data_IF_664114807340
#
_entry.id   IF_664114807340
#
_cell.length_a   1.000
_cell.length_b   1.000
_cell.length_c   1.000
_cell.angle_alpha   90.00
_cell.angle_beta   90.00
_cell.angle_gamma   90.00
#
_symmetry.space_group_name_H-M   'P 1'
#
loop_
_entity.id
_entity.type
_entity.pdbx_description
1 polymer ?
#
# COMPACT_ATOMS: atom_id res chain seq x y z
N UNK A 1 -24.81 14.57 -1.84
CA UNK A 1 -23.22 13.79 -1.66
C UNK A 1 -23.45 12.10 -1.29
N UNK A 2 -24.97 11.57 -0.82
CA UNK A 2 -24.25 9.98 -0.62
C UNK A 2 -24.14 8.99 -2.15
N UNK A 3 -24.64 9.75 -3.27
CA UNK A 3 -24.63 9.30 -4.77
C UNK A 3 -23.03 9.04 -5.25
N UNK A 4 -22.53 9.86 -5.05
CA UNK A 4 -20.75 10.09 -5.01
C UNK A 4 -20.45 9.07 -4.22
N UNK A 5 -20.45 8.83 -2.90
CA UNK A 5 -19.32 8.14 -2.30
C UNK A 5 -18.70 7.11 -2.52
N UNK A 6 -19.36 6.13 -3.32
CA UNK A 6 -18.64 4.60 -4.08
C UNK A 6 -17.99 5.32 -4.85
N UNK A 7 -18.12 6.74 -5.70
CA UNK A 7 -17.12 7.11 -6.53
C UNK A 7 -15.62 7.65 -5.61
N UNK A 8 -15.98 8.52 -4.61
CA UNK A 8 -15.10 8.66 -3.72
C UNK A 8 -14.43 7.74 -3.29
N UNK A 9 -14.94 6.61 -2.63
CA UNK A 9 -14.58 5.64 -2.20
C UNK A 9 -13.29 4.81 -3.31
N UNK A 10 -13.73 4.60 -4.18
CA UNK A 10 -12.91 3.93 -5.44
C UNK A 10 -11.81 4.95 -5.75
N UNK A 11 -12.10 6.38 -5.98
CA UNK A 11 -10.61 7.17 -5.87
C UNK A 11 -9.84 7.59 -4.96
N UNK A 12 -10.40 7.11 -4.07
CA UNK A 12 -9.38 7.16 -2.45
C UNK A 12 -8.60 5.62 -2.06
N UNK A 13 -9.00 4.62 -2.65
CA UNK A 13 -8.53 3.50 -2.84
C UNK A 13 -7.71 3.23 -4.13
N UNK A 14 -7.92 3.65 -5.18
CA UNK A 14 -6.95 3.56 -6.12
C UNK A 14 -5.77 4.10 -5.87
N UNK A 15 -5.67 5.28 -5.16
CA UNK A 15 -4.84 6.46 -5.07
C UNK A 15 -3.56 6.41 -3.68
N UNK A 16 -4.33 5.18 -2.55
CA UNK A 16 -3.84 4.29 -1.60
C UNK A 16 -3.16 3.59 -2.09
N UNK A 17 -3.73 2.53 -3.40
CA UNK A 17 -2.80 1.29 -3.82
C UNK A 17 -1.87 1.53 -4.51
N UNK A 18 -1.79 2.81 -5.50
CA UNK A 18 -0.87 3.15 -5.99
C UNK A 18 0.61 4.03 -5.14
N UNK A 19 -0.38 4.39 -4.34
CA UNK A 19 1.07 5.01 -3.37
C UNK A 19 1.48 3.88 -2.53
N UNK A 20 0.90 2.63 -2.57
CA UNK A 20 1.14 1.43 -1.79
C UNK A 20 2.29 0.78 -2.75
N UNK A 21 2.13 0.56 -4.10
CA UNK A 21 2.96 0.32 -5.11
C UNK A 21 4.30 1.47 -5.08
N UNK A 22 4.10 2.31 -5.19
CA UNK A 22 5.53 3.18 -5.52
C UNK A 22 5.89 3.07 -4.21
N UNK A 23 5.84 3.79 -2.68
CA UNK A 23 6.52 2.96 -1.80
C UNK A 23 7.24 1.55 -1.35
N UNK A 24 6.25 0.61 -0.91
CA UNK A 24 6.54 -1.01 -1.15
C UNK A 24 7.22 -1.01 -2.13
N UNK A 25 7.07 -0.88 -3.64
CA UNK A 25 7.86 -0.93 -4.91
C UNK A 25 9.27 -0.90 -4.97
N UNK A 26 9.94 0.58 -4.48
CA UNK A 26 11.06 0.87 -3.63
C UNK A 26 11.82 -0.14 -2.76
N UNK A 27 10.99 -1.02 -1.97
CA UNK A 27 11.53 -1.67 -0.84
C UNK A 27 12.88 -2.33 -1.07
N UNK A 28 12.53 -3.32 -2.23
CA UNK A 28 13.79 -4.47 -2.33
C UNK A 28 14.84 -3.70 -2.75
N UNK A 29 15.15 -2.71 -3.56
CA UNK A 29 16.09 -1.82 -4.05
C UNK A 29 16.60 -0.50 -2.42
N UNK A 30 16.59 -0.80 -0.99
CA UNK A 30 16.95 -0.42 -0.15
C UNK A 30 18.28 -0.97 -0.12
N UNK A 31 19.08 0.07 0.18
CA UNK A 31 20.55 -0.25 0.22
C UNK A 31 20.95 -0.89 2.08
N UNK A 32 21.78 -2.42 1.43
CA UNK A 32 21.83 -3.32 3.20
C UNK A 32 20.75 -4.23 3.56
N UNK A 33 19.58 -4.13 3.60
CA UNK A 33 18.34 -4.68 3.91
C UNK A 33 17.01 -4.71 2.80
N UNK A 34 17.07 -4.34 1.72
CA UNK A 34 15.64 -4.40 0.77
C UNK A 34 15.93 -5.78 0.51
N UNK A 35 16.40 -6.40 0.19
CA UNK A 35 16.55 -8.12 -0.26
C UNK A 35 15.99 -9.20 0.91
N UNK A 36 16.73 -8.66 1.72
CA UNK A 36 15.87 -9.23 3.35
C UNK A 36 14.45 -8.75 3.21
N UNK A 37 14.16 -7.66 3.20
CA UNK A 37 12.39 -7.21 3.66
C UNK A 37 11.80 -8.17 2.43
N UNK A 38 12.54 -8.56 1.52
CA UNK A 38 11.53 -8.85 0.27
C UNK A 38 11.22 -9.95 0.48
N UNK A 39 12.46 -11.13 1.03
CA UNK A 39 12.11 -12.21 0.87
C UNK A 39 11.37 -12.64 2.53
N UNK A 40 11.28 -11.70 3.28
CA UNK A 40 10.81 -12.44 4.76
C UNK A 40 8.93 -11.99 4.28
N UNK A 41 8.81 -10.58 3.20
CA UNK A 41 7.80 -10.53 2.54
C UNK A 41 7.08 -11.50 1.70
N UNK A 42 7.47 -12.04 1.29
CA UNK A 42 7.34 -13.77 0.11
C UNK A 42 7.44 -14.49 1.04
N UNK A 43 7.66 -14.66 2.29
CA UNK A 43 6.93 -15.94 3.48
C UNK A 43 5.89 -15.70 4.12
N UNK A 44 5.96 -14.34 5.00
CA UNK A 44 4.99 -13.89 5.46
C UNK A 44 3.58 -12.92 5.36
N UNK A 45 4.13 -12.09 4.15
CA UNK A 45 3.31 -10.82 3.89
C UNK A 45 2.70 -10.73 2.75
N UNK A 46 1.94 -11.70 2.03
CA UNK A 46 1.14 -11.56 0.70
C UNK A 46 1.00 -10.42 0.15
N UNK A 47 0.26 -9.33 1.49
CA UNK A 47 -0.39 -8.29 0.78
C UNK A 47 1.22 -7.41 -0.07
N UNK A 48 1.78 -7.22 1.45
CA UNK A 48 3.60 -6.40 1.10
C UNK A 48 3.96 -7.21 -0.32
N UNK A 49 4.29 -8.26 -0.29
CA UNK A 49 5.01 -9.01 -1.28
C UNK A 49 4.32 -8.80 -2.74
N UNK A 50 2.82 -8.38 -2.59
CA UNK A 50 1.82 -8.19 -4.28
C UNK A 50 2.37 -6.58 -4.37
N UNK A 51 3.07 -5.60 -3.62
CA UNK A 51 2.64 -4.36 -3.55
C UNK A 51 4.20 -4.18 -4.00
N UNK A 52 5.49 -4.91 -3.56
CA UNK A 52 6.62 -4.89 -3.81
C UNK A 52 6.70 -5.19 -5.45
N UNK A 53 6.04 -6.64 -5.56
CA UNK A 53 6.07 -7.18 -6.97
C UNK A 53 5.53 -6.40 -7.73
N UNK A 54 4.15 -5.75 -7.72
CA UNK A 54 3.55 -5.09 -8.72
C UNK A 54 4.18 -3.55 -8.83
N UNK A 55 4.74 -3.02 -7.78
CA UNK A 55 5.61 -1.98 -7.73
C UNK A 55 6.77 -1.64 -8.57
N UNK A 56 7.29 -2.56 -8.66
CA UNK A 56 8.60 -2.68 -9.70
C UNK A 56 8.10 -2.19 -10.98
N UNK A 57 6.85 -2.65 -11.31
CA UNK A 57 6.42 -2.52 -13.42
C UNK A 57 6.35 -0.99 -12.90
N UNK A 58 5.34 -0.76 -12.30
CA UNK A 58 5.32 0.96 -11.61
C UNK A 58 6.82 1.88 -11.87
N UNK A 59 7.58 1.41 -11.22
CA UNK A 59 8.84 2.20 -10.88
C UNK A 59 9.88 2.26 -12.28
N UNK A 60 9.44 1.18 -13.17
CA UNK A 60 10.60 0.50 -14.32
C UNK A 60 9.28 1.94 -15.22
N UNK A 61 7.99 2.05 -15.24
CA UNK A 61 7.79 3.25 -15.94
C UNK A 61 7.82 4.64 -15.76
N UNK A 62 8.07 4.95 -14.72
CA UNK A 62 8.42 6.17 -14.26
C UNK A 62 9.40 6.66 -13.09
N UNK A 63 10.70 6.66 -13.59
CA UNK A 63 11.69 6.67 -12.46
C UNK A 63 11.52 7.58 -11.87
N UNK A 64 11.16 8.68 -11.67
CA UNK A 64 10.55 9.69 -10.43
C UNK A 64 9.88 9.27 -9.38
N UNK A 65 9.24 8.16 -9.26
CA UNK A 65 8.44 7.63 -8.31
C UNK A 65 9.20 6.58 -7.58
N UNK A 66 10.25 6.44 -8.02
CA UNK A 66 11.24 5.42 -7.37
C UNK A 66 11.74 5.74 -6.71
N UNK A 67 12.57 7.06 -6.97
CA UNK A 67 13.27 8.15 -6.01
C UNK A 67 12.51 8.64 -4.54
N UNK A 68 11.37 8.51 -4.91
CA UNK A 68 10.52 8.92 -3.94
C UNK A 68 10.47 7.94 -3.08
N UNK A 69 9.87 7.23 -3.23
CA UNK A 69 9.51 5.57 -2.43
C UNK A 69 10.63 4.91 -1.79
N UNK A 70 12.33 5.27 -2.55
CA UNK A 70 13.57 4.89 -1.51
C UNK A 70 12.96 5.85 -0.15
N UNK A 71 13.40 6.88 -0.99
CA UNK A 71 13.47 8.33 0.44
C UNK A 71 12.89 8.30 1.79
N UNK A 72 10.97 8.37 0.94
CA UNK A 72 10.24 7.57 2.30
C UNK A 72 10.44 6.32 2.99
N UNK A 73 10.86 5.43 1.97
CA UNK A 73 10.59 3.99 2.71
C UNK A 73 12.41 3.93 3.49
N UNK A 74 13.42 4.87 2.95
CA UNK A 74 14.36 4.75 3.89
C UNK A 74 14.21 5.65 5.11
N UNK A 75 13.57 6.45 5.35
CA UNK A 75 13.49 7.77 6.10
C UNK A 75 12.46 6.52 7.52
N UNK A 76 11.30 5.79 7.27
CA UNK A 76 10.40 5.10 7.78
C UNK A 76 11.00 4.30 8.13
N UNK A 77 12.02 3.14 7.66
CA UNK A 77 12.53 2.22 8.12
C UNK A 77 14.17 1.97 8.53
N UNK A 78 14.99 2.89 8.63
CA UNK A 78 16.24 3.67 8.57
C UNK A 78 16.77 2.94 10.63
N UNK A 79 15.80 3.21 11.08
CA UNK A 79 15.49 2.60 12.76
C UNK A 79 15.55 1.45 13.25
N UNK A 80 15.02 1.21 11.94
CA UNK A 80 15.10 -0.86 12.37
C UNK A 80 15.66 -1.58 11.17
N UNK A 81 16.85 -0.92 11.15
CA UNK A 81 17.89 -1.25 10.21
C UNK A 81 18.46 -2.55 11.19
N UNK A 82 18.94 -1.82 12.05
CA UNK A 82 20.16 -2.83 12.44
C UNK A 82 19.38 -4.32 12.98
N UNK A 83 18.01 -4.18 13.42
CA UNK A 83 17.60 -5.41 13.85
C UNK A 83 16.97 -6.14 12.71
N UNK A 84 16.70 -5.43 11.48
CA UNK A 84 16.19 -6.33 10.27
C UNK A 84 17.71 -7.38 9.80
N UNK A 85 18.77 -6.32 9.83
CA UNK A 85 20.11 -7.05 9.67
C UNK A 85 20.13 -8.10 10.51
N UNK A 86 19.99 -8.15 12.12
CA UNK A 86 20.49 -9.26 13.18
C UNK A 86 19.24 -10.68 12.78
N UNK A 87 18.05 -9.93 12.51
CA UNK A 87 16.69 -10.92 12.41
C UNK A 87 16.25 -11.13 11.13
N UNK A 88 16.70 -10.89 9.70
CA UNK A 88 16.20 -10.63 8.61
C UNK A 88 15.22 -11.78 8.49
N UNK A 89 14.56 -12.95 8.84
CA UNK A 89 13.24 -14.00 8.98
C UNK A 89 12.47 -13.02 9.32
N UNK A 90 12.30 -12.42 10.37
CA UNK A 90 11.19 -11.70 11.08
C UNK A 90 11.18 -10.25 10.86
N UNK A 91 11.63 -9.96 9.52
CA UNK A 91 11.90 -8.43 9.14
C UNK A 91 10.46 -7.78 8.80
N UNK A 92 9.49 -8.57 8.03
CA UNK A 92 7.96 -8.00 7.99
C UNK A 92 7.25 -8.07 9.68
N UNK A 93 7.12 -8.84 10.18
CA UNK A 93 6.42 -9.25 11.52
C UNK A 93 7.07 -7.54 12.53
N UNK A 94 8.34 -7.43 12.43
CA UNK A 94 8.80 -6.46 12.78
C UNK A 94 8.30 -5.26 12.36
N UNK A 95 8.21 -5.01 10.98
CA UNK A 95 7.82 -3.48 10.31
C UNK A 95 6.27 -3.60 10.43
N UNK A 96 5.32 -4.55 10.36
CA UNK A 96 4.57 -4.46 10.62
C UNK A 96 3.98 -4.31 12.35
N UNK A 97 4.73 -4.74 13.17
CA UNK A 97 4.27 -4.95 14.51
C UNK A 97 4.63 -3.76 15.53
N UNK A 98 6.02 -2.66 15.30
CA UNK A 98 6.69 -2.12 15.62
C UNK A 98 6.12 -0.64 15.17
N UNK A 99 6.44 0.41 15.84
CA UNK A 99 6.97 1.81 15.71
C UNK A 99 7.57 2.27 15.53
N UNK A 100 8.65 2.80 14.70
CA UNK A 100 10.08 3.38 14.98
C UNK A 100 9.84 5.08 14.28
N UNK A 101 9.21 5.29 13.52
CA UNK A 101 8.81 6.69 13.82
C UNK A 101 7.43 7.14 12.93
N UNK A 102 7.29 8.42 12.80
CA UNK A 102 5.80 9.09 12.76
C UNK A 102 5.94 8.49 10.85
N UNK A 103 6.81 8.60 10.21
CA UNK A 103 6.86 8.59 8.64
C UNK A 103 6.26 6.69 8.94
N UNK A 104 6.95 6.13 9.13
CA UNK A 104 6.78 4.16 9.33
C UNK A 104 5.26 3.80 9.99
N UNK A 105 4.89 5.21 10.89
CA UNK A 105 3.41 5.31 11.42
C UNK A 105 2.35 5.26 10.23
N UNK A 106 2.92 6.59 9.68
CA UNK A 106 1.83 6.67 8.44
C UNK A 106 2.15 5.52 7.18
N UNK A 107 3.16 5.17 7.33
CA UNK A 107 3.24 3.81 5.84
C UNK A 107 2.58 2.70 6.25
N UNK A 108 2.35 2.34 7.59
CA UNK A 108 1.65 1.16 8.37
C UNK A 108 0.31 1.42 8.00
N UNK A 109 -0.02 2.60 8.20
CA UNK A 109 -1.15 2.68 8.07
C UNK A 109 -1.65 2.79 6.82
N UNK A 110 -0.90 3.47 5.59
CA UNK A 110 -1.38 3.45 4.52
C UNK A 110 -1.32 1.48 4.00
N UNK A 111 -0.62 1.03 4.14
CA UNK A 111 -0.46 -0.39 3.88
C UNK A 111 -1.97 -1.17 3.93
N UNK A 112 -2.48 -0.66 4.93
CA UNK A 112 -3.76 -1.44 5.51
C UNK A 112 -5.03 -0.57 4.44
N UNK A 113 -4.73 0.57 4.02
CA UNK A 113 -5.74 1.15 3.50
C UNK A 113 -6.73 0.66 1.95
N UNK A 114 -5.72 0.23 1.35
CA UNK A 114 -6.61 -0.45 0.26
C UNK A 114 -7.48 -1.72 0.55
N UNK A 115 -7.17 -2.38 1.39
CA UNK A 115 -8.30 -3.47 1.46
C UNK A 115 -9.22 -3.31 2.64
N UNK A 116 -9.31 -1.87 2.76
CA UNK A 116 -10.30 -1.38 4.11
C UNK A 116 -10.78 -0.66 3.14
N UNK A 117 -10.15 0.04 2.02
CA UNK A 117 -11.10 0.77 1.06
C UNK A 117 -11.88 0.17 0.67
N UNK A 118 -11.36 -0.40 -0.14
CA UNK A 118 -11.97 -1.76 -1.30
C UNK A 118 -13.16 -2.23 -0.71
N UNK A 119 -13.36 -3.00 0.80
CA UNK A 119 -14.81 -3.28 1.54
C UNK A 119 -15.47 -2.10 1.84
N UNK A 120 -14.81 -1.07 1.77
CA UNK A 120 -15.46 0.07 2.14
C UNK A 120 -16.43 0.57 0.87
N UNK A 121 -15.61 0.89 -0.59
CA UNK A 121 -16.26 0.76 -1.33
C UNK A 121 -17.22 -0.51 -1.95
N UNK A 122 -17.47 -1.41 -1.75
CA UNK A 122 -18.05 -2.71 -1.96
C UNK A 122 -19.48 -2.48 -1.63
N UNK A 123 -19.12 -1.81 -0.36
CA UNK A 123 -20.85 -1.80 0.40
C UNK A 123 -21.55 -0.89 -0.06
N UNK A 124 -20.69 0.45 -0.07
CA UNK A 124 -21.55 1.93 -0.61
C UNK A 124 -21.75 1.36 -2.25
N UNK A 125 -20.78 1.26 -3.11
CA UNK A 125 -21.58 0.49 -4.65
C UNK A 125 -22.37 -0.53 -4.31
N UNK A 126 -22.88 -1.52 -3.17
CA UNK A 126 -23.80 -2.37 -3.03
C UNK A 126 -25.49 -1.59 -2.91
N UNK A 127 -24.87 -0.71 -1.78
CA UNK A 127 -26.03 0.29 -1.06
C UNK A 127 -26.37 1.42 -2.01
N UNK A 128 -25.48 1.44 -2.96
CA UNK A 128 -26.08 2.60 -3.68
C UNK A 128 -27.68 2.95 -4.36
N UNK A 129 -27.82 3.89 -4.17
CA UNK A 129 -29.22 4.35 -4.75
C UNK A 129 -29.61 4.30 -6.23
N UNK A 130 -30.66 3.44 -6.48
CA UNK A 130 -31.07 3.03 -7.94
C UNK A 130 -31.81 4.16 -8.18
N UNK A 131 -31.67 4.88 -9.32
CA UNK A 131 -32.52 5.36 -10.17
C UNK A 131 -33.35 4.34 -10.81
N UNK A 132 -34.84 4.90 -10.24
CA UNK A 132 -35.70 4.19 -11.25
C UNK A 132 -36.40 5.06 -12.28
N UNK A 133 -35.94 4.41 -13.35
CA UNK A 133 -36.38 5.32 -14.75
C UNK A 133 -37.75 5.04 -14.95
N UNK A 134 -38.68 6.03 -14.50
CA UNK A 134 -40.19 5.28 -14.91
C UNK A 134 -39.76 5.32 -16.70
N UNK A 135 -40.23 4.16 -17.12
CA UNK A 135 -40.57 4.37 -18.50
C UNK A 135 -41.83 4.86 -18.61
N UNK A 136 -41.59 5.85 -19.50
CA UNK A 136 -42.69 6.50 -20.06
C UNK A 136 -43.06 5.98 -20.83
N UNK A 137 -44.12 5.31 -20.57
CA UNK A 137 -45.22 4.71 -21.88
C UNK A 137 -46.26 5.03 -22.49
N UNK A 138 -45.82 5.39 -24.17
CA UNK A 138 -46.87 6.55 -25.00
C UNK A 138 -47.67 4.97 -25.46
#
# INVERSE_FOLDING_TARGET
MRRHLHTIALALFVLALLLDFVLWGAVPDLEGVGAQIAQSAHAEAILASTYMGLGGYLDAAVSGLHAFGTGVMTDALTPGFARIIEDPNVAMDLILNSSFNSTHDWVKNLYWAPPILLVVYAILFVLRPKQVKLIRSR
#
